data_IF_169458333078
#
_entry.id   IF_169458333078
#
_cell.length_a   1.000
_cell.length_b   1.000
_cell.length_c   1.000
_cell.angle_alpha   90.00
_cell.angle_beta   90.00
_cell.angle_gamma   90.00
#
_symmetry.space_group_name_H-M   'P 1'
#
loop_
_entity.id
_entity.type
_entity.pdbx_description
1 polymer ?
#
# COMPACT_ATOMS: atom_id res chain seq x y z
N UNK A 1 -4.92 -8.13 -19.28
CA UNK A 1 -6.02 -8.47 -20.40
C UNK A 1 -6.75 -7.50 -20.48
N UNK A 2 -7.22 -6.12 -21.42
CA UNK A 2 -8.59 -6.01 -22.26
C UNK A 2 -10.08 -6.66 -22.30
N UNK A 3 -11.14 -6.33 -21.40
CA UNK A 3 -12.07 -6.98 -21.51
C UNK A 3 -12.44 -7.60 -23.23
N UNK A 4 -12.63 -8.49 -23.20
CA UNK A 4 -13.02 -9.51 -24.32
C UNK A 4 -11.45 -10.12 -25.01
N UNK A 5 -10.59 -10.15 -24.07
CA UNK A 5 -9.10 -11.04 -24.97
C UNK A 5 -9.64 -12.15 -24.86
N UNK A 6 -10.07 -13.03 -23.44
CA UNK A 6 -10.04 -13.90 -23.23
C UNK A 6 -11.17 -14.73 -24.54
N UNK A 7 -12.13 -13.95 -24.15
CA UNK A 7 -13.35 -14.49 -25.04
C UNK A 7 -12.84 -14.70 -26.64
N UNK A 8 -12.03 -13.78 -27.00
CA UNK A 8 -11.62 -14.07 -28.36
C UNK A 8 -10.46 -15.04 -28.94
N UNK A 9 -10.09 -15.41 -27.74
CA UNK A 9 -8.96 -16.80 -27.63
C UNK A 9 -9.99 -18.11 -27.05
N UNK A 10 -11.39 -18.11 -27.20
CA UNK A 10 -12.04 -19.29 -26.84
C UNK A 10 -12.06 -19.69 -25.54
N UNK A 11 -11.46 -18.89 -24.50
CA UNK A 11 -11.40 -19.56 -23.21
C UNK A 11 -11.70 -18.47 -22.31
N UNK A 12 -13.39 -17.68 -22.63
CA UNK A 12 -13.92 -16.79 -21.68
C UNK A 12 -14.40 -17.17 -20.41
N UNK A 13 -14.64 -16.71 -19.60
CA UNK A 13 -15.36 -17.39 -18.17
C UNK A 13 -16.61 -18.22 -18.68
N UNK A 14 -16.98 -17.88 -19.48
CA UNK A 14 -18.19 -18.98 -19.67
C UNK A 14 -17.87 -20.49 -20.11
N UNK A 15 -17.11 -20.66 -20.78
CA UNK A 15 -16.01 -21.72 -21.51
C UNK A 15 -15.34 -22.37 -20.55
N UNK A 16 -14.61 -21.72 -19.26
CA UNK A 16 -14.10 -22.21 -18.23
C UNK A 16 -14.97 -22.55 -17.13
N UNK A 17 -16.14 -22.13 -17.13
CA UNK A 17 -17.06 -22.43 -15.93
C UNK A 17 -17.81 -23.56 -16.52
N UNK A 18 -17.91 -23.38 -17.85
CA UNK A 18 -18.66 -25.14 -18.46
C UNK A 18 -18.02 -26.36 -18.17
N UNK A 19 -16.05 -25.98 -17.68
CA UNK A 19 -15.53 -27.59 -17.65
C UNK A 19 -15.32 -27.38 -16.08
N UNK A 20 -15.29 -26.23 -15.58
CA UNK A 20 -15.06 -25.93 -14.43
C UNK A 20 -16.10 -25.17 -13.38
N UNK A 21 -17.24 -25.90 -12.99
CA UNK A 21 -18.40 -25.44 -12.22
C UNK A 21 -18.02 -24.28 -11.07
N UNK A 22 -16.57 -25.05 -10.21
CA UNK A 22 -16.06 -24.33 -8.85
C UNK A 22 -14.64 -23.23 -9.31
N UNK A 23 -14.61 -23.11 -10.16
CA UNK A 23 -13.60 -22.47 -10.86
C UNK A 23 -14.03 -20.86 -10.43
N UNK A 24 -13.23 -19.83 -9.70
CA UNK A 24 -12.90 -18.33 -9.17
C UNK A 24 -11.73 -18.05 -10.40
N UNK A 25 -12.44 -16.78 -10.87
CA UNK A 25 -12.01 -16.77 -12.01
C UNK A 25 -11.75 -14.70 -12.06
N UNK A 26 -10.37 -14.27 -11.37
CA UNK A 26 -9.97 -12.93 -11.30
C UNK A 26 -9.57 -12.18 -12.29
N UNK A 27 -10.51 -11.38 -13.17
CA UNK A 27 -10.34 -10.60 -14.18
C UNK A 27 -10.34 -9.28 -13.64
N UNK A 28 -8.58 -9.14 -13.76
CA UNK A 28 -8.33 -7.17 -12.96
C UNK A 28 -7.70 -6.80 -14.25
N UNK A 29 -8.56 -5.25 -14.23
CA UNK A 29 -7.81 -4.25 -15.16
C UNK A 29 -8.01 -3.33 -14.71
N UNK A 30 -7.63 -2.18 -15.59
CA UNK A 30 -7.55 -0.51 -15.33
C UNK A 30 -8.80 -0.06 -14.62
N UNK A 31 -10.08 -0.44 -15.41
CA UNK A 31 -11.42 0.31 -15.09
C UNK A 31 -12.51 -0.46 -15.29
N UNK A 32 -12.16 -1.77 -14.54
CA UNK A 32 -13.17 -3.07 -14.60
C UNK A 32 -13.87 -3.49 -15.69
N UNK A 33 -14.35 -4.37 -16.19
CA UNK A 33 -15.32 -5.45 -17.19
C UNK A 33 -16.34 -4.87 -17.73
N UNK A 34 -16.78 -3.86 -17.04
CA UNK A 34 -18.13 -2.91 -17.35
C UNK A 34 -17.70 -1.78 -17.80
N UNK A 35 -18.86 -1.00 -18.13
CA UNK A 35 -18.87 0.83 -17.86
C UNK A 35 -17.92 1.06 -19.14
N UNK A 36 -18.18 2.29 -19.07
CA UNK A 36 -17.98 3.22 -20.43
C UNK A 36 -15.95 3.40 -20.75
N UNK A 37 -15.35 2.91 -19.78
CA UNK A 37 -14.10 2.85 -19.61
C UNK A 37 -13.50 1.56 -19.72
N UNK A 38 -14.24 0.39 -19.53
CA UNK A 38 -13.72 -1.07 -19.97
C UNK A 38 -13.13 -1.07 -20.97
N UNK A 39 -13.25 -0.66 -22.29
CA UNK A 39 -11.95 -0.37 -23.05
C UNK A 39 -11.13 0.52 -23.47
N UNK A 40 -11.08 1.08 -22.36
CA UNK A 40 -9.96 2.05 -22.24
C UNK A 40 -8.57 1.87 -22.00
N UNK A 41 -7.58 2.09 -22.41
CA UNK A 41 -6.17 1.52 -21.83
C UNK A 41 -6.16 2.07 -19.95
N UNK A 42 -5.89 1.26 -19.16
CA UNK A 42 -5.62 1.61 -17.91
C UNK A 42 -4.44 0.93 -17.25
N UNK A 43 -3.52 2.27 -16.74
CA UNK A 43 -2.61 1.48 -16.09
C UNK A 43 -2.26 2.49 -14.46
N UNK A 44 -1.59 1.95 -13.67
CA UNK A 44 -1.53 2.29 -11.67
C UNK A 44 -1.45 3.65 -12.02
N UNK A 45 -0.72 4.39 -13.09
CA UNK A 45 -0.32 6.03 -12.67
C UNK A 45 -1.53 6.78 -13.23
N UNK A 46 -2.31 6.26 -14.24
CA UNK A 46 -3.59 6.91 -14.82
C UNK A 46 -4.54 6.83 -13.75
N UNK A 47 -4.66 5.08 -13.01
CA UNK A 47 -5.26 5.28 -11.97
C UNK A 47 -5.51 6.07 -10.52
N UNK A 48 -4.04 6.32 -10.22
CA UNK A 48 -3.86 7.22 -9.35
C UNK A 48 -4.03 8.75 -9.77
N UNK A 49 -3.44 9.11 -10.37
CA UNK A 49 -4.20 10.56 -11.29
C UNK A 49 -5.59 10.60 -11.22
N UNK A 50 -6.73 9.78 -11.57
CA UNK A 50 -7.76 9.97 -11.94
C UNK A 50 -8.80 9.61 -10.49
N UNK A 51 -8.38 8.75 -9.69
CA UNK A 51 -8.58 8.44 -8.30
C UNK A 51 -9.13 9.51 -7.62
N UNK A 52 -8.41 10.90 -7.03
CA UNK A 52 -8.09 12.14 -6.30
C UNK A 52 -6.85 11.55 -5.87
N UNK A 53 -6.40 10.81 -5.62
CA UNK A 53 -5.11 10.49 -4.57
C UNK A 53 -3.87 10.93 -5.39
N UNK A 54 -3.70 11.58 -6.66
CA UNK A 54 -2.08 12.59 -7.18
C UNK A 54 -3.01 14.18 -6.59
N UNK A 55 -4.16 14.13 -6.85
CA UNK A 55 -4.89 15.32 -6.83
C UNK A 55 -4.66 16.06 -5.13
N UNK A 56 -4.39 14.73 -4.10
CA UNK A 56 -4.40 15.33 -2.90
C UNK A 56 -2.89 15.19 -1.99
N UNK A 57 -2.19 15.07 -3.08
CA UNK A 57 -0.88 14.43 -2.51
C UNK A 57 0.53 15.41 -3.13
N UNK A 58 1.12 16.30 -2.24
CA UNK A 58 2.54 16.17 -1.92
C UNK A 58 2.07 17.64 -1.25
N UNK A 59 2.76 19.20 -1.99
CA UNK A 59 2.76 20.34 -1.67
C UNK A 59 1.82 21.55 -2.70
N UNK A 60 1.09 22.29 -1.91
CA UNK A 60 0.22 22.87 -2.47
C UNK A 60 1.00 23.96 -3.48
N UNK A 61 2.14 24.51 -3.38
CA UNK A 61 2.76 25.69 -4.24
C UNK A 61 3.31 24.21 -5.61
N UNK A 62 3.21 23.03 -5.68
CA UNK A 62 3.84 22.36 -6.54
C UNK A 62 2.74 21.55 -6.98
N UNK A 63 3.41 20.97 -8.41
CA UNK A 63 2.50 19.64 -8.87
C UNK A 63 2.01 18.85 -7.93
N UNK A 64 0.74 17.96 -8.58
CA UNK A 64 0.36 16.82 -7.91
C UNK A 64 1.52 15.74 -7.97
N UNK A 65 1.59 14.92 -6.53
CA UNK A 65 2.69 13.89 -6.79
C UNK A 65 2.16 12.31 -7.35
N UNK A 66 2.64 11.63 -8.08
CA UNK A 66 2.38 10.26 -8.47
C UNK A 66 3.17 9.60 -6.91
N UNK A 67 2.85 8.44 -6.58
CA UNK A 67 3.53 7.64 -5.74
C UNK A 67 4.76 7.33 -6.61
N UNK A 68 6.14 6.63 -6.24
CA UNK A 68 6.95 6.29 -6.14
C UNK A 68 7.02 4.65 -7.11
N UNK A 69 5.98 4.13 -6.70
CA UNK A 69 5.94 2.53 -6.90
C UNK A 69 4.54 2.37 -7.39
N UNK A 70 4.13 1.07 -8.11
CA UNK A 70 2.98 0.90 -8.70
C UNK A 70 2.00 0.45 -7.60
N UNK A 71 1.34 1.78 -6.81
CA UNK A 71 0.40 1.70 -5.84
C UNK A 71 -1.09 0.94 -5.92
N UNK A 72 -1.58 1.47 -7.32
CA UNK A 72 -2.78 1.13 -7.34
C UNK A 72 -2.98 -0.37 -7.50
N UNK A 73 -2.01 -0.91 -8.00
CA UNK A 73 -1.45 -2.39 -8.62
C UNK A 73 -1.82 -2.71 -7.38
N UNK A 74 -0.84 -2.86 -6.61
CA UNK A 74 -0.38 -2.93 -5.43
C UNK A 74 -1.63 -3.51 -4.33
N UNK A 75 -2.54 -2.23 -4.37
CA UNK A 75 -3.47 -2.20 -3.33
C UNK A 75 -4.67 -3.11 -4.37
N UNK A 76 -5.20 -3.20 -5.49
CA UNK A 76 -5.82 -3.77 -5.93
C UNK A 76 -5.68 -5.50 -6.01
N UNK A 77 -4.01 -5.76 -5.64
CA UNK A 77 -3.43 -7.33 -5.68
C UNK A 77 -3.83 -7.69 -4.35
N UNK A 78 -3.70 -6.70 -3.13
CA UNK A 78 -4.81 -6.95 -1.89
C UNK A 78 -6.26 -7.09 -1.39
N UNK A 79 -6.73 -6.44 -2.56
CA UNK A 79 -8.27 -6.29 -2.40
C UNK A 79 -8.55 -7.82 -3.28
N UNK A 80 -7.45 -8.30 -4.08
CA UNK A 80 -7.59 -9.45 -5.05
C UNK A 80 -7.68 -10.56 -4.09
N UNK A 81 -6.73 -10.56 -3.62
CA UNK A 81 -6.67 -11.61 -2.16
C UNK A 81 -7.62 -12.02 -1.39
N UNK A 82 -8.16 -10.83 -1.34
CA UNK A 82 -9.65 -10.95 0.20
C UNK A 82 -11.11 -11.20 -0.99
N UNK A 83 -10.57 -11.02 -1.95
CA UNK A 83 -12.14 -11.23 -2.93
C UNK A 83 -11.81 -12.93 -3.07
N UNK A 84 -10.63 -13.36 -3.50
CA UNK A 84 -10.72 -14.91 -4.11
C UNK A 84 -10.96 -15.75 -2.70
N UNK A 85 -10.45 -15.63 -1.20
CA UNK A 85 -10.86 -15.93 -0.56
C UNK A 85 -12.31 -15.74 -0.03
N UNK A 86 -12.74 -14.89 -0.34
CA UNK A 86 -14.31 -14.59 0.07
C UNK A 86 -15.21 -15.64 -0.95
N UNK A 87 -14.66 -15.79 -2.62
CA UNK A 87 -15.16 -16.60 -3.64
C UNK A 87 -15.43 -17.79 -3.00
N UNK A 88 -13.60 -18.49 -2.93
CA UNK A 88 -13.55 -19.74 -2.26
C UNK A 88 -14.87 -20.18 -0.70
N UNK A 89 -14.43 -19.16 -0.25
CA UNK A 89 -15.57 -19.21 1.09
C UNK A 89 -17.26 -19.94 0.96
N UNK A 90 -17.25 -18.81 0.14
CA UNK A 90 -18.93 -18.86 -0.40
C UNK A 90 -19.15 -20.11 -1.07
N UNK A 91 -18.30 -20.90 -2.08
CA UNK A 91 -18.25 -21.91 -2.84
C UNK A 91 -18.38 -22.78 -1.50
N UNK A 92 -17.14 -23.00 -0.98
CA UNK A 92 -16.80 -24.13 -0.03
C UNK A 92 -18.20 -24.48 1.06
N UNK A 93 -19.15 -23.42 1.44
CA UNK A 93 -20.51 -23.15 2.07
C UNK A 93 -21.37 -23.53 1.33
N UNK A 94 -21.13 -23.69 -0.05
CA UNK A 94 -22.57 -23.79 -0.81
C UNK A 94 -23.64 -23.02 -1.00
N UNK A 95 -22.95 -21.67 -0.45
CA UNK A 95 -23.53 -20.06 -1.02
C UNK A 95 -23.57 -20.13 -2.73
N UNK A 96 -22.61 -21.18 -3.83
CA UNK A 96 -22.73 -20.95 -4.98
C UNK A 96 -21.72 -21.89 -5.44
N UNK A 97 -21.76 -21.69 -6.68
CA UNK A 97 -20.72 -22.22 -7.54
C UNK A 97 -19.05 -21.61 -7.22
N UNK A 98 -18.47 -21.89 -8.69
CA UNK A 98 -17.11 -20.48 -8.59
C UNK A 98 -17.66 -19.47 -9.32
N UNK A 99 -17.33 -18.42 -9.06
CA UNK A 99 -17.76 -17.02 -10.13
C UNK A 99 -16.38 -16.23 -10.45
N UNK A 100 -17.01 -15.28 -11.38
CA UNK A 100 -15.95 -14.32 -11.86
C UNK A 100 -15.84 -12.93 -10.64
N UNK A 101 -14.66 -12.60 -10.25
CA UNK A 101 -14.32 -11.43 -9.53
C UNK A 101 -14.13 -10.43 -10.46
N UNK A 102 -15.09 -9.06 -10.96
CA UNK A 102 -14.06 -8.06 -11.94
C UNK A 102 -13.89 -7.13 -10.46
N UNK A 103 -12.12 -6.89 -10.82
CA UNK A 103 -11.37 -6.02 -9.56
C UNK A 103 -10.79 -5.09 -10.27
N UNK A 104 -11.44 -3.94 -10.86
CA UNK A 104 -10.50 -2.83 -11.41
C UNK A 104 -9.52 -1.90 -10.36
N UNK A 105 -8.41 -1.47 -10.98
CA UNK A 105 -7.60 -0.86 -10.37
C UNK A 105 -8.16 0.24 -9.43
N UNK A 106 -9.11 0.91 -10.02
CA UNK A 106 -9.70 2.12 -9.38
C UNK A 106 -10.40 2.21 -8.42
N UNK A 107 -11.24 1.08 -8.31
CA UNK A 107 -12.27 0.90 -6.69
C UNK A 107 -11.38 0.92 -5.96
N UNK A 108 -10.35 -0.53 -5.91
CA UNK A 108 -9.72 -0.27 -4.10
C UNK A 108 -9.22 0.98 -3.66
N UNK A 109 -8.03 1.55 -4.80
CA UNK A 109 -7.73 2.82 -4.60
C UNK A 109 -8.16 3.98 -4.50
N UNK A 110 -9.58 4.29 -4.94
CA UNK A 110 -10.91 5.34 -4.43
C UNK A 110 -11.54 4.90 -3.23
N UNK A 111 -11.28 3.98 -2.62
CA UNK A 111 -12.33 3.22 -1.55
C UNK A 111 -11.42 3.44 -0.11
N UNK A 112 -9.94 3.70 -0.75
CA UNK A 112 -8.89 4.13 0.72
C UNK A 112 -8.75 5.50 0.52
N UNK A 113 -9.01 6.25 -0.23
CA UNK A 113 -9.16 7.54 0.22
C UNK A 113 -10.11 7.98 1.29
N UNK A 114 -10.66 7.23 1.76
CA UNK A 114 -11.66 7.87 2.94
C UNK A 114 -12.78 8.53 2.38
N UNK A 115 -13.67 9.66 3.38
CA UNK A 115 -15.16 9.64 2.62
C UNK A 115 -15.06 10.91 1.90
N UNK A 116 -14.32 11.43 1.35
CA UNK A 116 -14.31 12.42 0.08
C UNK A 116 -15.63 12.72 -0.42
N UNK A 117 -15.76 11.79 -1.17
CA UNK A 117 -17.15 11.97 -2.03
C UNK A 117 -18.31 12.65 -1.36
N UNK A 118 -18.66 12.03 -0.26
CA UNK A 118 -19.27 11.99 0.66
C UNK A 118 -19.36 13.14 1.42
N UNK A 119 -18.01 13.55 1.71
CA UNK A 119 -17.87 15.23 2.38
C UNK A 119 -18.33 16.35 1.43
N UNK A 120 -17.35 16.28 0.13
CA UNK A 120 -18.07 16.75 -1.08
C UNK A 120 -19.63 16.79 -0.93
N UNK A 121 -20.66 15.93 -1.00
CA UNK A 121 -21.73 15.75 -1.49
C UNK A 121 -22.38 16.92 -0.45
N UNK A 122 -22.16 17.01 0.91
CA UNK A 122 -22.75 17.46 2.36
C UNK A 122 -22.07 19.15 2.12
N UNK A 123 -21.29 19.33 2.13
CA UNK A 123 -20.27 20.96 2.32
C UNK A 123 -19.58 21.66 1.27
N UNK A 124 -19.85 20.04 -0.03
CA UNK A 124 -18.93 20.90 -1.34
C UNK A 124 -17.12 20.79 -0.93
N UNK A 125 -16.61 20.03 -0.16
CA UNK A 125 -15.42 20.59 0.40
C UNK A 125 -14.24 19.70 -0.61
N UNK A 126 -13.16 20.41 -1.24
CA UNK A 126 -12.72 19.34 -2.06
C UNK A 126 -11.02 19.37 -1.73
N UNK A 127 -10.91 18.19 -0.94
CA UNK A 127 -9.45 18.13 -0.59
C UNK A 127 -8.50 19.00 -1.11
N UNK A 128 -7.13 19.20 -0.29
CA UNK A 128 -5.84 19.96 -1.07
C UNK A 128 -4.75 19.76 -0.77
N UNK A 129 -3.54 19.73 -1.22
CA UNK A 129 -2.54 19.36 -0.87
C UNK A 129 -2.12 20.02 0.11
N UNK A 130 -1.63 19.76 1.05
CA UNK A 130 -0.60 20.28 2.52
C UNK A 130 0.30 19.46 2.81
N UNK A 131 0.84 18.83 1.89
CA UNK A 131 2.23 18.33 2.17
C UNK A 131 2.32 17.08 3.51
N UNK A 132 2.76 16.86 4.36
CA UNK A 132 2.35 16.08 5.19
C UNK A 132 1.25 16.28 6.54
N UNK A 133 1.04 17.72 6.35
CA UNK A 133 -0.10 18.01 7.16
C UNK A 133 -1.44 16.73 7.25
N UNK A 134 -2.10 16.59 8.06
CA UNK A 134 -3.11 15.76 8.16
C UNK A 134 -4.46 16.75 8.26
N UNK A 135 -5.32 17.02 7.20
CA UNK A 135 -7.07 17.90 7.11
C UNK A 135 -7.15 17.44 8.49
N UNK A 136 -7.37 16.57 9.19
CA UNK A 136 -8.30 16.65 10.60
C UNK A 136 -7.71 16.19 12.12
N UNK A 137 -6.35 16.56 11.97
CA UNK A 137 -5.48 16.54 12.98
C UNK A 137 -4.16 16.94 12.77
N UNK A 138 -3.95 17.81 13.96
CA UNK A 138 -2.66 18.74 14.01
C UNK A 138 -2.65 18.22 16.10
N UNK A 139 -1.09 18.79 16.03
CA UNK A 139 0.30 18.63 15.32
C UNK A 139 -0.12 17.10 14.79
N UNK A 140 0.32 17.06 13.54
CA UNK A 140 0.89 16.03 12.50
C UNK A 140 1.75 16.39 11.52
N UNK A 141 2.91 15.59 11.81
CA UNK A 141 3.69 16.44 10.17
C UNK A 141 5.18 15.52 10.27
N UNK A 142 6.39 16.11 9.57
CA UNK A 142 7.88 15.46 8.92
C UNK A 142 8.66 16.86 9.76
N UNK A 143 9.01 16.59 10.58
CA UNK A 143 10.38 17.73 11.09
C UNK A 143 11.65 17.33 10.65
N UNK A 144 11.90 18.38 10.31
CA UNK A 144 13.93 18.42 10.06
C UNK A 144 14.29 18.08 11.40
N UNK A 145 15.64 17.70 11.64
CA UNK A 145 16.40 17.61 12.74
C UNK A 145 17.79 18.54 12.11
N UNK A 146 18.31 18.26 13.72
CA UNK A 146 19.73 19.14 13.32
C UNK A 146 21.02 18.56 12.37
N UNK A 147 20.93 16.95 12.41
CA UNK A 147 21.91 16.69 11.67
C UNK A 147 21.29 16.37 9.99
N UNK A 148 20.29 16.99 9.74
CA UNK A 148 19.72 16.67 8.14
C UNK A 148 18.48 15.48 8.32
N UNK A 149 18.47 15.02 9.16
CA UNK A 149 17.57 13.72 9.09
C UNK A 149 16.40 14.34 9.59
N UNK A 150 15.44 13.25 9.16
CA UNK A 150 13.96 13.46 9.80
C UNK A 150 13.32 12.88 10.58
N UNK A 151 12.34 13.13 11.45
CA UNK A 151 11.55 12.57 12.44
C UNK A 151 9.69 12.50 11.94
N UNK A 152 9.41 11.63 12.16
CA UNK A 152 7.58 12.14 12.00
C UNK A 152 6.81 11.96 13.59
N UNK A 153 6.14 12.71 13.58
CA UNK A 153 5.58 12.64 14.99
C UNK A 153 3.96 13.10 14.70
N UNK A 154 3.08 12.07 15.60
CA UNK A 154 1.69 12.10 15.64
C UNK A 154 1.31 12.84 17.33
N UNK A 155 0.79 14.09 17.42
CA UNK A 155 0.19 14.00 19.07
C UNK A 155 -0.96 14.56 18.68
N UNK A 156 -1.71 14.12 18.64
CA UNK A 156 -3.17 14.50 17.64
C UNK A 156 -4.59 14.46 18.89
N UNK A 157 -4.06 13.56 19.75
CA UNK A 157 -5.23 13.21 20.69
C UNK A 157 -5.07 14.40 21.52
N UNK A 158 -6.07 14.59 22.55
CA UNK A 158 -5.44 16.14 23.57
C UNK A 158 -4.87 15.44 24.83
N UNK A 159 -4.70 14.16 25.01
CA UNK A 159 -3.49 13.84 26.45
C UNK A 159 -2.36 13.61 25.57
N UNK A 160 -1.94 13.37 24.44
CA UNK A 160 -0.63 13.80 23.42
C UNK A 160 -0.13 15.05 23.27
N UNK A 161 -1.11 15.71 22.80
CA UNK A 161 -1.02 17.23 22.47
C UNK A 161 -0.42 17.86 24.22
N UNK A 162 -0.86 17.83 25.26
CA UNK A 162 -0.83 18.24 26.58
C UNK A 162 0.74 17.56 26.60
N UNK A 163 0.94 16.28 26.56
CA UNK A 163 2.42 16.12 26.95
C UNK A 163 3.65 16.60 25.69
N UNK A 164 2.91 16.76 24.77
CA UNK A 164 4.14 17.62 23.96
C UNK A 164 4.54 19.09 24.03
N UNK A 165 3.49 19.56 24.27
CA UNK A 165 3.86 21.19 25.30
C UNK A 165 4.52 21.09 25.87
N UNK A 166 4.43 20.15 27.23
CA UNK A 166 5.11 20.57 27.80
C UNK A 166 6.70 19.89 27.71
N UNK A 167 6.64 18.90 26.90
CA UNK A 167 7.93 18.23 26.27
C UNK A 167 8.65 19.34 25.69
N UNK A 168 7.67 19.92 24.31
CA UNK A 168 8.89 21.40 24.00
C UNK A 168 9.34 22.23 24.62
N UNK A 169 8.91 22.75 26.14
CA UNK A 169 9.45 23.49 26.68
C UNK A 169 8.26 24.47 26.66
N UNK A 170 6.98 24.63 26.30
CA UNK A 170 5.64 25.08 25.78
C UNK A 170 4.75 24.84 26.81
N UNK A 171 4.30 24.83 27.99
CA UNK A 171 3.57 24.42 28.48
C UNK A 171 2.26 24.50 28.50
N UNK A 172 2.24 26.40 28.45
CA UNK A 172 1.26 27.34 28.05
C UNK A 172 0.50 27.08 26.81
N UNK A 173 1.05 26.70 26.19
CA UNK A 173 -0.21 26.29 24.66
C UNK A 173 -1.38 25.19 25.09
N UNK A 174 -1.18 24.32 26.29
CA UNK A 174 -2.23 23.74 26.51
C UNK A 174 -3.33 25.03 26.70
N UNK A 175 -3.20 25.92 27.70
CA UNK A 175 -4.71 26.65 28.13
C UNK A 175 -4.48 27.95 26.56
N UNK A 176 -3.88 27.98 25.46
CA UNK A 176 -3.67 28.84 24.83
C UNK A 176 -4.99 28.71 23.85
N UNK A 177 -5.99 30.02 23.82
CA UNK A 177 -6.97 29.68 23.22
C UNK A 177 -7.03 29.05 21.34
N UNK A 178 -5.85 29.30 21.13
CA UNK A 178 -5.78 28.77 19.80
C UNK A 178 -5.55 27.54 19.41
N UNK A 179 -4.85 26.86 20.54
CA UNK A 179 -4.75 25.44 20.35
C UNK A 179 -5.56 24.46 21.42
N UNK A 180 -6.34 24.95 22.30
CA UNK A 180 -6.99 24.28 22.94
C UNK A 180 -7.97 22.81 22.70
N UNK A 181 -8.67 22.96 21.54
CA UNK A 181 -9.00 21.77 21.11
C UNK A 181 -8.26 21.20 19.65
N UNK A 182 -8.59 19.91 19.11
CA UNK A 182 -7.92 19.99 17.83
C UNK A 182 -8.54 20.72 16.83
N UNK A 183 -9.94 20.59 16.48
CA UNK A 183 -10.22 21.61 15.42
C UNK A 183 -9.63 23.15 15.70
N UNK A 184 -9.51 24.10 16.96
CA UNK A 184 -8.85 24.74 17.15
C UNK A 184 -6.45 24.94 16.57
N UNK A 185 -6.48 24.42 16.97
CA UNK A 185 -5.12 23.42 16.07
C UNK A 185 -4.98 23.16 14.77
N UNK A 186 -5.63 22.41 14.46
CA UNK A 186 -6.02 22.44 12.98
C UNK A 186 -6.32 23.81 12.40
N UNK A 187 -6.90 24.98 12.48
CA UNK A 187 -7.29 26.20 12.21
C UNK A 187 -5.98 27.27 12.63
N UNK A 188 -5.42 26.97 13.15
CA UNK A 188 -4.07 27.05 13.66
C UNK A 188 -2.79 26.95 13.80
N UNK A 189 -2.76 25.93 12.38
CA UNK A 189 -1.52 25.04 12.23
C UNK A 189 -0.11 25.56 11.69
N UNK A 190 -0.32 26.35 10.52
CA UNK A 190 1.02 26.78 10.64
C UNK A 190 1.81 27.56 11.03
N UNK A 191 1.10 28.34 12.85
CA UNK A 191 2.05 28.55 14.24
C UNK A 191 2.24 27.41 14.74
N UNK A 192 1.55 26.76 15.04
CA UNK A 192 1.58 24.83 15.68
C UNK A 192 2.78 24.94 15.12
N UNK A 193 3.01 24.15 14.22
CA UNK A 193 3.57 23.65 13.22
C UNK A 193 5.48 24.25 13.35
N UNK A 194 5.37 25.50 13.48
CA UNK A 194 6.74 26.36 13.21
C UNK A 194 7.56 26.20 14.82
N UNK A 195 6.36 26.46 15.74
CA UNK A 195 6.61 26.16 17.22
C UNK A 195 7.74 24.55 17.26
N UNK A 196 6.83 23.90 16.97
CA UNK A 196 6.97 22.28 16.83
C UNK A 196 8.37 22.59 16.77
N UNK A 197 8.61 23.01 15.34
CA UNK A 197 9.71 22.53 14.23
C UNK A 197 10.51 22.74 14.82
N UNK A 198 10.84 24.00 15.15
CA UNK A 198 11.86 24.96 15.86
C UNK A 198 12.51 24.33 16.59
N UNK A 199 11.93 23.27 17.57
CA UNK A 199 12.30 22.37 18.90
C UNK A 199 12.64 20.87 18.19
N UNK A 200 12.40 20.55 17.14
CA UNK A 200 13.05 19.42 16.41
C UNK A 200 14.56 19.75 16.34
N UNK A 201 14.26 21.33 14.83
CA UNK A 201 15.68 21.45 14.67
C UNK A 201 16.87 21.97 15.23
N UNK A 202 16.83 21.81 16.86
CA UNK A 202 17.81 21.60 18.10
C UNK A 202 18.12 20.40 18.15
N UNK A 203 17.96 19.21 17.75
CA UNK A 203 18.64 18.07 18.23
C UNK A 203 18.78 17.42 16.88
N UNK A 204 19.43 16.05 16.87
CA UNK A 204 19.62 14.84 15.65
C UNK A 204 18.44 14.31 15.94
N UNK A 205 18.46 13.27 15.25
CA UNK A 205 17.32 12.36 14.90
C UNK A 205 17.33 11.39 15.99
N UNK A 206 18.84 11.31 16.39
CA UNK A 206 18.58 10.06 17.41
C UNK A 206 18.40 10.47 19.01
N UNK A 207 18.64 12.22 18.77
CA UNK A 207 18.31 12.78 20.23
C UNK A 207 17.03 13.16 20.69
N UNK A 208 16.27 13.44 19.56
CA UNK A 208 15.11 13.17 19.82
C UNK A 208 14.30 12.26 19.57
N UNK A 209 14.37 10.92 19.19
CA UNK A 209 14.29 9.54 19.47
C UNK A 209 14.19 9.37 20.66
N UNK A 210 15.07 9.59 21.58
CA UNK A 210 15.54 9.39 22.51
C UNK A 210 15.05 9.90 23.94
N UNK A 211 14.85 11.85 23.26
CA UNK A 211 14.31 12.76 24.39
C UNK A 211 12.42 12.20 24.20
N UNK A 212 11.66 11.86 23.24
CA UNK A 212 10.25 11.97 23.30
C UNK A 212 10.25 10.42 23.69
N UNK A 213 10.82 9.93 23.48
CA UNK A 213 10.49 7.73 24.14
C UNK A 213 10.45 8.30 25.25
N UNK A 214 11.47 8.74 25.74
CA UNK A 214 11.88 8.93 27.48
C UNK A 214 9.94 9.78 28.25
N UNK A 215 9.55 10.18 27.27
CA UNK A 215 8.27 10.99 27.82
C UNK A 215 6.95 10.66 27.21
N UNK A 216 6.99 9.60 27.07
CA UNK A 216 6.21 8.69 26.23
C UNK A 216 5.16 9.41 24.92
N UNK A 217 6.03 9.99 24.08
CA UNK A 217 5.34 10.71 23.00
C UNK A 217 6.04 9.91 21.66
N UNK A 218 4.84 9.69 21.12
CA UNK A 218 5.43 8.77 19.44
C UNK A 218 6.32 9.47 18.63
N UNK A 219 7.48 9.36 18.68
CA UNK A 219 8.11 9.62 17.00
C UNK A 219 9.14 8.65 17.04
N UNK A 220 9.08 9.20 15.79
CA UNK A 220 9.73 7.85 14.52
C UNK A 220 10.27 8.67 13.20
N UNK A 221 12.06 7.54 13.30
CA UNK A 221 12.37 8.32 12.16
C UNK A 221 11.82 8.60 10.26
N UNK A 222 12.34 8.97 9.21
CA UNK A 222 12.17 8.67 8.49
C UNK A 222 13.18 7.42 7.90
N UNK A 223 12.96 6.97 7.77
CA UNK A 223 13.71 5.57 7.27
C UNK A 223 13.97 5.54 5.78
N UNK A 224 15.38 5.23 5.25
CA UNK A 224 15.43 4.57 3.96
C UNK A 224 15.84 3.07 4.38
N UNK A 225 15.93 2.58 2.88
CA UNK A 225 16.50 1.20 2.93
C UNK A 225 17.35 0.29 3.77
N UNK A 226 18.36 1.12 3.64
CA UNK A 226 19.72 0.76 4.54
C UNK A 226 19.67 1.36 5.54
N UNK A 227 18.72 1.53 6.15
CA UNK A 227 17.78 1.89 7.52
C UNK A 227 17.42 1.16 8.40
N UNK A 228 16.60 0.33 7.42
CA UNK A 228 15.51 -0.25 7.51
C UNK A 228 16.13 -1.67 7.72
N UNK A 229 17.00 -2.15 7.30
CA UNK A 229 17.37 -3.45 7.08
C UNK A 229 18.20 -3.67 8.05
N UNK A 230 18.81 -2.85 8.79
CA UNK A 230 19.57 -2.68 10.11
C UNK A 230 18.42 -2.45 11.62
N UNK A 231 17.53 -1.93 11.16
CA UNK A 231 16.46 -1.31 12.54
C UNK A 231 15.90 -2.61 13.14
N UNK A 232 15.96 -2.23 14.73
CA UNK A 232 15.48 -3.41 15.59
C UNK A 232 14.17 -4.14 15.77
N UNK A 233 13.33 -3.16 15.01
CA UNK A 233 12.35 -3.43 14.73
C UNK A 233 11.81 -4.85 13.55
N UNK A 234 12.58 -4.53 12.71
CA UNK A 234 12.83 -5.23 11.62
C UNK A 234 13.25 -6.47 11.59
N UNK A 235 14.48 -6.39 12.62
CA UNK A 235 15.86 -7.67 12.57
C UNK A 235 14.49 -8.34 13.78
N UNK A 236 14.21 -7.72 14.90
CA UNK A 236 13.42 -8.60 16.04
C UNK A 236 12.13 -9.42 15.60
N UNK A 237 11.31 -8.33 14.75
CA UNK A 237 10.55 -9.29 14.05
C UNK A 237 10.20 -10.00 12.76
N UNK A 238 11.71 -10.08 12.33
CA UNK A 238 11.59 -10.54 10.88
C UNK A 238 10.82 -10.34 9.96
N UNK A 239 10.71 -8.70 9.93
CA UNK A 239 9.86 -8.64 8.79
C UNK A 239 10.87 -8.61 7.72
N UNK A 240 11.89 -8.65 7.42
CA UNK A 240 13.02 -9.07 6.40
C UNK A 240 13.44 -10.33 6.40
N UNK A 241 13.69 -11.95 5.97
CA UNK A 241 14.38 -12.71 6.03
C UNK A 241 15.64 -12.85 4.68
N UNK A 242 16.67 -13.69 4.91
CA UNK A 242 17.34 -13.88 3.47
C UNK A 242 17.04 -15.39 3.24
N UNK A 243 16.93 -15.19 2.29
CA UNK A 243 16.68 -16.31 1.86
C UNK A 243 17.62 -17.14 0.34
N UNK A 244 18.13 -18.03 0.38
CA UNK A 244 19.06 -18.67 -1.02
C UNK A 244 18.66 -18.67 -2.50
N UNK A 245 19.49 -18.12 -2.91
CA UNK A 245 19.33 -18.03 -4.58
C UNK A 245 20.09 -18.43 -5.27
N UNK A 246 20.30 -18.73 -6.50
CA UNK A 246 21.09 -19.64 -6.79
C UNK A 246 22.55 -18.75 -7.75
N UNK A 247 22.03 -17.24 -8.01
CA UNK A 247 22.55 -16.45 -8.97
C UNK A 247 23.11 -15.32 -7.72
N UNK A 248 22.92 -15.04 -6.71
CA UNK A 248 22.78 -13.71 -6.16
C UNK A 248 23.75 -14.60 -4.32
N UNK A 249 23.22 -15.88 -4.32
CA UNK A 249 23.70 -16.63 -2.84
C UNK A 249 22.61 -16.07 -1.91
N UNK A 250 22.51 -15.34 -1.23
CA UNK A 250 21.68 -14.35 -0.10
C UNK A 250 21.67 -13.55 -0.63
N UNK A 251 20.16 -13.90 -0.31
CA UNK A 251 18.76 -12.44 -0.44
C UNK A 251 18.19 -11.94 0.19
N UNK A 252 18.42 -10.43 1.24
CA UNK A 252 17.36 -10.58 2.03
C UNK A 252 15.81 -10.39 1.30
N UNK A 253 14.92 -10.22 1.55
CA UNK A 253 12.96 -9.96 0.75
C UNK A 253 12.13 -10.16 2.04
N UNK A 254 11.10 -9.46 2.07
CA UNK A 254 10.22 -9.06 2.47
C UNK A 254 9.74 -11.02 2.70
N UNK A 255 9.28 -11.09 4.55
CA UNK A 255 8.59 -12.54 5.45
C UNK A 255 7.27 -12.70 4.80
N UNK A 256 6.65 -13.44 4.28
CA UNK A 256 5.07 -13.44 4.47
C UNK A 256 4.48 -12.91 5.69
N UNK A 257 3.37 -12.43 5.21
CA UNK A 257 2.80 -11.30 6.21
C UNK A 257 1.22 -11.50 5.88
N UNK A 258 -0.05 -11.54 6.65
CA UNK A 258 0.60 -11.67 8.09
C UNK A 258 0.99 -12.92 8.64
N UNK A 259 1.41 -13.00 10.08
CA UNK A 259 1.65 -14.31 10.25
C UNK A 259 0.64 -14.84 10.92
N UNK A 260 0.75 -16.05 10.46
CA UNK A 260 -0.58 -17.09 10.94
C UNK A 260 0.15 -18.00 12.13
N UNK A 261 -0.81 -18.43 12.62
CA UNK A 261 0.10 -19.32 13.68
C UNK A 261 -0.11 -20.27 13.79
N UNK A 262 -1.00 -20.81 12.84
CA UNK A 262 -1.84 -21.89 12.69
C UNK A 262 -1.11 -22.70 11.62
N UNK A 263 -0.66 -21.55 10.64
CA UNK A 263 -0.74 -22.02 9.24
C UNK A 263 0.09 -20.93 8.44
N UNK A 264 2.03 -21.04 9.28
CA UNK A 264 2.46 -20.29 8.40
C UNK A 264 2.83 -19.83 6.96
N UNK A 265 2.98 -18.61 6.71
CA UNK A 265 3.76 -18.57 5.09
C UNK A 265 5.06 -19.03 5.44
N UNK A 266 5.52 -19.53 4.03
CA UNK A 266 6.69 -19.52 3.91
C UNK A 266 6.79 -19.70 2.46
N UNK A 267 8.41 -18.90 2.51
CA UNK A 267 9.02 -19.07 1.09
C UNK A 267 9.63 -20.23 0.79
N UNK A 268 8.98 -21.36 0.07
CA UNK A 268 9.36 -22.70 -0.50
C UNK A 268 10.65 -22.42 -1.52
N UNK A 269 10.73 -21.71 -2.59
CA UNK A 269 11.55 -21.75 -3.52
C UNK A 269 11.88 -20.17 -3.91
N UNK A 270 13.13 -20.28 -4.28
CA UNK A 270 13.66 -18.78 -4.50
C UNK A 270 12.74 -18.31 -6.46
N UNK A 271 13.43 -17.33 -6.67
CA UNK A 271 12.17 -16.82 -8.16
C UNK A 271 13.12 -17.81 -9.22
N UNK A 272 12.02 -18.33 -9.90
CA UNK A 272 12.20 -19.73 -10.92
C UNK A 272 13.03 -18.25 -12.09
N UNK A 273 14.36 -19.09 -12.73
CA UNK A 273 14.33 -18.40 -14.27
C UNK A 273 13.21 -18.46 -15.38
N UNK A 274 13.46 -17.47 -16.19
CA UNK A 274 12.60 -17.56 -17.33
C UNK A 274 12.40 -19.08 -18.34
N UNK A 275 11.37 -19.57 -18.21
CA UNK A 275 10.91 -20.97 -18.39
C UNK A 275 11.40 -22.18 -18.08
N UNK A 276 12.28 -21.86 -16.93
CA UNK A 276 13.02 -22.80 -15.73
C UNK A 276 11.64 -24.01 -15.48
N UNK A 277 10.64 -23.86 -15.46
CA UNK A 277 9.20 -25.01 -15.15
C UNK A 277 8.75 -25.31 -16.43
N UNK A 278 9.34 -25.10 -17.88
CA UNK A 278 8.69 -24.92 -18.92
C UNK A 278 8.15 -26.61 -19.01
N UNK A 279 9.51 -27.23 -19.14
CA UNK A 279 9.11 -28.70 -18.90
C UNK A 279 8.34 -29.68 -17.88
N UNK A 280 8.29 -29.50 -16.94
CA UNK A 280 7.58 -30.17 -15.76
C UNK A 280 6.09 -29.61 -16.21
N UNK A 281 5.74 -28.12 -16.26
CA UNK A 281 4.36 -28.18 -16.34
C UNK A 281 3.52 -28.73 -18.02
N UNK A 282 4.72 -29.17 -18.93
CA UNK A 282 4.09 -29.17 -20.16
C UNK A 282 3.65 -30.70 -19.50
N UNK A 283 4.81 -31.51 -18.99
CA UNK A 283 4.65 -33.18 -18.89
C UNK A 283 3.83 -33.58 -17.97
N UNK A 284 3.30 -32.47 -16.85
CA UNK A 284 1.87 -32.83 -16.06
C UNK A 284 0.76 -32.54 -17.12
N UNK A 285 0.81 -31.81 -18.09
CA UNK A 285 -0.14 -31.78 -18.94
C UNK A 285 -0.53 -32.89 -19.66
N UNK A 286 0.39 -33.71 -19.88
CA UNK A 286 0.59 -35.03 -20.72
C UNK A 286 1.35 -34.72 -22.01
N UNK A 287 2.53 -33.92 -22.69
CA UNK A 287 3.20 -33.58 -23.37
C UNK A 287 4.56 -34.68 -23.18
N UNK A 288 4.63 -35.40 -24.06
CA UNK A 288 5.77 -36.10 -24.14
C UNK A 288 7.27 -35.13 -24.53
N UNK A 289 8.28 -36.06 -24.19
CA UNK A 289 9.55 -35.23 -23.94
C UNK A 289 10.08 -34.41 -25.87
N UNK A 290 9.42 -35.44 -26.43
CA UNK A 290 9.99 -35.23 -28.55
C UNK A 290 8.36 -33.93 -28.68
N UNK A 291 7.39 -34.10 -27.97
CA UNK A 291 6.29 -32.78 -28.33
C UNK A 291 7.13 -31.63 -27.58
N UNK A 292 7.57 -31.22 -26.35
CA UNK A 292 8.10 -30.74 -26.12
C UNK A 292 9.32 -29.98 -26.84
N UNK A 293 10.58 -31.10 -26.89
CA UNK A 293 11.31 -30.62 -28.05
C UNK A 293 10.80 -30.15 -29.53
N UNK A 294 9.38 -30.45 -30.02
CA UNK A 294 9.11 -29.89 -31.11
C UNK A 294 8.22 -28.50 -30.58
N UNK A 295 8.04 -28.32 -29.77
CA UNK A 295 7.59 -26.86 -29.30
C UNK A 295 8.80 -25.79 -29.06
N UNK A 296 9.67 -26.13 -28.58
CA UNK A 296 10.82 -25.46 -28.76
C UNK A 296 11.32 -25.56 -29.89
N UNK A 297 11.72 -26.26 -30.78
CA UNK A 297 12.31 -26.15 -31.77
C UNK A 297 11.15 -24.91 -33.02
N UNK A 298 10.26 -25.13 -32.63
CA UNK A 298 9.26 -24.14 -33.23
C UNK A 298 9.52 -22.75 -32.38
N UNK A 299 9.92 -22.46 -31.44
CA UNK A 299 9.46 -20.98 -30.86
C UNK A 299 8.97 -20.91 -29.96
N UNK A 300 7.68 -21.87 -29.71
CA UNK A 300 6.60 -21.46 -28.97
C UNK A 300 6.54 -21.44 -27.36
N UNK A 301 7.68 -22.24 -26.68
CA UNK A 301 8.11 -22.53 -26.00
C UNK A 301 9.60 -22.19 -25.64
#
# INVERSE_FOLDING_TARGET
FIPGTLEKWGIGPDVLMAKNGGLVIVRVSGWGQTGPYAHKPGFGSLIEGMSGFAAMTGFADREPLLPPLALADMIAGLAGYGAVLAALRARDQGFGQGQVVDLSLFEPLFSILGPMATAHAIDGSVPKRSGNWGDVAAPRNVYECSDGGYVAMSATMQSMWEKLAVAIERPELVEDPRFLTNPDRVQNRSELETIVSEFFAKRTVQENLTYFEERGITVGPICNIADLIKHPFILGRQVVKTYADPDHGALPMHAPFPKLSGTPGTVRTPAPMQGENTDEVLAEIGLTADQIATLRDKGIV
#
